data_IF_605039417031
#
_entry.id   IF_605039417031
#
_cell.length_a   1.000
_cell.length_b   1.000
_cell.length_c   1.000
_cell.angle_alpha   90.00
_cell.angle_beta   90.00
_cell.angle_gamma   90.00
#
_symmetry.space_group_name_H-M   'P 1'
#
loop_
_entity.id
_entity.type
_entity.pdbx_description
1 polymer ?
#
# COMPACT_ATOMS: atom_id res chain seq x y z
N UNK A 1 16.50 32.84 -61.54
CA UNK A 1 15.26 33.62 -60.61
C UNK A 1 14.71 31.85 -60.67
N UNK A 2 14.86 31.69 -59.64
CA UNK A 2 14.25 30.11 -59.22
C UNK A 2 13.23 30.37 -58.00
N UNK A 3 12.12 30.19 -58.21
CA UNK A 3 10.95 30.47 -57.52
C UNK A 3 11.20 29.36 -56.46
N UNK A 4 11.37 29.44 -54.93
CA UNK A 4 11.16 28.29 -54.01
C UNK A 4 9.94 28.27 -53.58
N UNK A 5 9.47 27.09 -53.68
CA UNK A 5 8.13 26.35 -52.96
C UNK A 5 8.30 26.61 -51.46
N UNK A 6 7.20 27.28 -50.72
CA UNK A 6 7.42 26.86 -48.98
C UNK A 6 6.74 25.40 -48.79
N UNK A 7 7.92 24.65 -48.28
CA UNK A 7 7.74 23.24 -47.95
C UNK A 7 5.78 23.68 -46.67
N UNK A 8 5.38 22.61 -47.40
CA UNK A 8 4.09 22.29 -46.41
C UNK A 8 4.46 22.21 -44.93
N UNK A 9 4.21 22.69 -44.07
CA UNK A 9 4.74 22.06 -42.52
C UNK A 9 3.09 21.12 -42.10
N UNK A 10 3.85 19.69 -41.65
CA UNK A 10 3.53 19.07 -41.35
C UNK A 10 2.43 19.08 -40.07
N UNK A 11 0.84 19.64 -40.18
CA UNK A 11 0.21 19.86 -39.08
C UNK A 11 0.31 18.39 -38.38
N UNK A 12 1.27 18.40 -37.52
CA UNK A 12 1.01 17.41 -36.40
C UNK A 12 -0.94 17.58 -35.66
N UNK A 13 -1.40 16.05 -36.28
CA UNK A 13 -2.85 16.17 -35.97
C UNK A 13 -2.35 15.78 -34.30
N UNK A 14 -3.29 16.55 -33.18
CA UNK A 14 -3.72 16.36 -32.24
C UNK A 14 -4.12 15.02 -32.17
N UNK A 15 -3.93 14.17 -30.93
CA UNK A 15 -4.61 12.92 -30.98
C UNK A 15 -6.03 13.26 -30.91
N UNK A 16 -7.08 12.40 -31.53
CA UNK A 16 -8.34 12.39 -31.75
C UNK A 16 -9.17 11.94 -30.31
N UNK A 17 -9.94 12.92 -30.19
CA UNK A 17 -10.35 13.10 -28.57
C UNK A 17 -11.19 11.15 -28.49
N UNK A 18 -11.40 10.93 -27.52
CA UNK A 18 -11.83 9.58 -27.38
C UNK A 18 -13.18 9.92 -27.33
N UNK A 19 -14.00 9.10 -28.68
CA UNK A 19 -15.43 9.06 -28.44
C UNK A 19 -16.23 8.48 -27.22
N UNK A 20 -17.64 9.09 -27.07
CA UNK A 20 -18.32 9.07 -25.85
C UNK A 20 -18.55 8.20 -25.20
N UNK A 21 -18.70 6.56 -26.15
CA UNK A 21 -18.55 5.13 -25.61
C UNK A 21 -16.67 4.63 -25.05
N UNK A 22 -16.09 5.49 -25.61
CA UNK A 22 -14.92 5.10 -24.50
C UNK A 22 -14.64 5.81 -23.60
N UNK A 23 -14.94 7.33 -23.51
CA UNK A 23 -15.20 8.08 -21.72
C UNK A 23 -16.10 7.29 -20.55
N UNK A 24 -17.19 6.24 -21.27
CA UNK A 24 -18.20 5.42 -20.15
C UNK A 24 -17.50 4.39 -20.60
N UNK A 25 -16.43 3.68 -20.82
CA UNK A 25 -16.11 2.49 -20.40
C UNK A 25 -14.86 2.72 -19.76
N UNK A 26 -13.89 3.74 -19.92
CA UNK A 26 -12.75 4.32 -19.08
C UNK A 26 -13.35 4.48 -17.82
N UNK A 27 -14.64 5.05 -17.81
CA UNK A 27 -15.07 6.02 -16.01
C UNK A 27 -15.85 4.29 -15.48
N UNK A 28 -16.30 3.06 -16.13
CA UNK A 28 -16.24 1.79 -15.71
C UNK A 28 -15.62 0.97 -14.95
N UNK A 29 -14.17 1.00 -16.07
CA UNK A 29 -12.95 0.26 -15.92
C UNK A 29 -12.55 1.23 -14.23
N UNK A 30 -12.32 2.76 -14.08
CA UNK A 30 -11.87 2.98 -12.57
C UNK A 30 -12.66 2.71 -11.61
N UNK A 31 -14.27 2.66 -12.09
CA UNK A 31 -14.95 2.22 -10.71
C UNK A 31 -14.54 0.68 -10.28
N UNK A 32 -14.43 -0.12 -11.63
CA UNK A 32 -14.58 -1.86 -10.92
C UNK A 32 -13.19 -2.07 -10.57
N UNK A 33 -11.91 -1.39 -10.95
CA UNK A 33 -10.77 -1.39 -10.23
C UNK A 33 -10.37 -1.41 -8.86
N UNK A 34 -11.50 0.02 -8.61
CA UNK A 34 -11.73 0.41 -7.49
C UNK A 34 -12.24 0.09 -6.59
N UNK A 35 -13.20 -0.72 -7.26
CA UNK A 35 -14.35 -1.93 -6.33
C UNK A 35 -13.67 -2.89 -6.17
N UNK A 36 -12.54 -3.65 -6.82
CA UNK A 36 -11.63 -4.71 -6.73
C UNK A 36 -10.99 -4.41 -5.50
N UNK A 37 -10.12 -3.39 -5.87
CA UNK A 37 -9.16 -2.99 -5.41
C UNK A 37 -9.28 -3.06 -3.52
N UNK A 38 -10.91 -2.24 -3.00
CA UNK A 38 -11.86 -2.05 -1.84
C UNK A 38 -11.70 -3.53 -1.49
N UNK A 39 -12.75 -4.44 -2.17
CA UNK A 39 -12.47 -5.86 -1.43
C UNK A 39 -11.28 -6.47 -1.17
N UNK A 40 -10.27 -6.45 -1.88
CA UNK A 40 -9.21 -6.90 -1.88
C UNK A 40 -8.31 -6.24 -0.68
N UNK A 41 -8.61 -5.45 -0.06
CA UNK A 41 -7.85 -4.39 1.24
C UNK A 41 -8.62 -4.97 2.09
N UNK A 42 -10.10 -5.25 2.28
CA UNK A 42 -10.90 -5.32 3.40
C UNK A 42 -10.38 -7.44 3.42
N UNK A 43 -10.27 -7.91 2.23
CA UNK A 43 -10.39 -9.11 2.80
C UNK A 43 -8.91 -9.42 3.00
N UNK A 44 -7.59 -9.01 3.01
CA UNK A 44 -6.29 -8.95 3.05
C UNK A 44 -6.24 -8.37 4.64
N UNK A 45 -7.34 -7.70 5.29
CA UNK A 45 -7.17 -7.18 6.62
C UNK A 45 -7.56 -8.00 7.22
N UNK A 46 -9.00 -8.38 7.06
CA UNK A 46 -9.60 -9.53 8.15
C UNK A 46 -8.96 -10.97 7.80
N UNK A 47 -8.28 -11.31 7.05
CA UNK A 47 -7.09 -12.47 6.78
C UNK A 47 -5.78 -12.19 7.97
N UNK A 48 -5.23 -10.93 7.90
CA UNK A 48 -4.13 -10.49 8.77
C UNK A 48 -4.91 -10.03 9.95
N UNK A 49 -6.10 -9.80 10.22
CA UNK A 49 -6.62 -9.91 11.92
C UNK A 49 -6.45 -11.44 12.50
N UNK A 50 -7.67 -12.20 11.17
CA UNK A 50 -8.13 -13.45 11.80
C UNK A 50 -6.74 -14.03 11.76
N UNK A 51 -5.62 -14.30 11.21
CA UNK A 51 -4.38 -14.55 11.34
C UNK A 51 -3.51 -14.43 12.34
N UNK A 52 -3.63 -13.18 13.09
CA UNK A 52 -2.73 -12.34 13.98
C UNK A 52 -3.37 -12.56 15.59
N UNK A 53 -5.19 -12.66 15.84
CA UNK A 53 -5.71 -12.67 16.82
C UNK A 53 -6.81 -13.95 16.58
N UNK A 54 -6.59 -14.98 17.24
CA UNK A 54 -7.21 -16.31 17.49
C UNK A 54 -7.91 -16.73 18.77
N UNK A 55 -8.41 -17.12 19.22
CA UNK A 55 -9.55 -17.87 20.34
C UNK A 55 -8.21 -18.01 21.26
N UNK A 56 -7.40 -18.66 20.89
CA UNK A 56 -6.75 -18.94 22.03
C UNK A 56 -4.60 -17.73 22.16
N UNK A 57 -5.15 -16.67 21.68
CA UNK A 57 -4.40 -15.72 22.00
C UNK A 57 -3.62 -15.18 20.50
N UNK A 58 -2.68 -14.12 20.24
CA UNK A 58 -1.75 -13.43 19.37
C UNK A 58 -0.80 -14.44 19.12
N UNK A 59 -1.00 -14.77 17.64
CA UNK A 59 -0.67 -15.51 16.84
C UNK A 59 1.43 -14.12 16.59
N UNK A 60 2.15 -14.72 16.57
CA UNK A 60 3.52 -13.93 16.48
C UNK A 60 4.21 -14.86 16.04
N UNK A 61 5.31 -14.28 15.15
CA UNK A 61 6.16 -15.08 14.50
C UNK A 61 7.92 -13.97 14.71
N UNK A 62 8.48 -15.02 15.75
CA UNK A 62 9.89 -14.59 16.15
C UNK A 62 11.00 -14.90 15.09
N UNK A 63 11.65 -14.05 14.62
CA UNK A 63 13.00 -14.50 13.99
C UNK A 63 13.87 -14.99 14.97
N UNK A 64 14.15 -16.07 14.61
CA UNK A 64 15.59 -16.99 15.19
C UNK A 64 16.63 -17.18 14.70
N UNK A 65 17.82 -17.21 14.97
CA UNK A 65 19.24 -17.16 14.85
C UNK A 65 18.82 -18.87 13.81
N UNK A 66 19.75 -18.86 12.80
CA UNK A 66 19.46 -20.04 11.47
C UNK A 66 19.82 -21.09 12.50
N UNK A 67 18.88 -22.23 13.19
CA UNK A 67 19.43 -23.59 13.71
C UNK A 67 19.06 -24.13 13.15
N UNK A 68 20.48 -25.30 12.52
CA UNK A 68 20.27 -26.39 11.90
C UNK A 68 19.48 -27.39 12.75
N UNK A 69 18.39 -28.10 11.97
CA UNK A 69 18.33 -29.52 12.60
C UNK A 69 17.34 -30.27 11.65
N UNK A 70 18.03 -31.73 11.83
CA UNK A 70 17.32 -32.66 11.13
C UNK A 70 15.80 -33.39 11.02
N UNK A 71 14.93 -33.08 10.46
CA UNK A 71 13.82 -33.43 10.63
C UNK A 71 13.75 -35.06 9.95
N UNK A 72 13.44 -35.46 10.02
CA UNK A 72 13.12 -37.05 9.55
C UNK A 72 11.64 -36.73 8.84
N UNK A 73 11.75 -36.91 7.03
CA UNK A 73 10.79 -36.84 6.15
C UNK A 73 9.81 -37.04 6.17
N UNK A 74 8.81 -36.62 5.64
CA UNK A 74 7.36 -37.71 6.20
C UNK A 74 7.79 -38.71 5.13
N UNK A 75 6.71 -39.61 5.98
CA UNK A 75 6.62 -41.27 5.99
C UNK A 75 6.06 -41.13 4.06
N UNK A 76 6.84 -41.28 3.40
CA UNK A 76 6.56 -42.05 2.11
C UNK A 76 5.82 -43.31 2.03
N UNK A 77 4.38 -43.62 1.95
CA UNK A 77 3.76 -45.04 1.83
C UNK A 77 4.04 -45.28 0.11
N UNK A 78 4.59 -46.36 -0.31
CA UNK A 78 4.67 -46.93 -1.07
C UNK A 78 4.01 -48.54 -1.29
N UNK A 79 3.67 -48.83 -2.74
CA UNK A 79 2.89 -50.03 -2.44
C UNK A 79 3.55 -51.11 -1.37
N UNK A 80 4.59 -51.39 -1.19
CA UNK A 80 5.45 -52.62 -0.26
C UNK A 80 5.16 -51.90 1.16
N UNK A 81 5.01 -50.96 1.84
CA UNK A 81 4.91 -51.03 3.14
C UNK A 81 5.24 -48.82 3.45
N UNK A 82 5.36 -48.96 4.39
CA UNK A 82 6.66 -47.39 4.74
C UNK A 82 7.90 -47.55 4.82
N UNK A 83 7.96 -46.61 3.73
CA UNK A 83 9.66 -46.05 3.32
C UNK A 83 10.03 -45.36 4.51
N UNK A 84 11.44 -45.57 4.89
CA UNK A 84 12.29 -44.95 6.15
C UNK A 84 12.34 -43.32 5.05
N UNK A 85 11.54 -42.27 5.32
CA UNK A 85 11.94 -41.20 4.18
C UNK A 85 13.45 -40.58 4.84
N UNK A 86 14.52 -40.15 4.03
CA UNK A 86 15.26 -39.84 4.24
C UNK A 86 15.76 -38.91 5.12
N UNK A 87 16.72 -38.45 6.18
CA UNK A 87 16.47 -36.93 6.58
C UNK A 87 16.59 -36.02 5.80
N UNK A 88 16.10 -35.02 6.17
CA UNK A 88 16.38 -33.77 5.28
C UNK A 88 16.83 -33.21 6.45
N UNK A 89 18.43 -32.41 5.90
CA UNK A 89 18.74 -31.00 6.85
C UNK A 89 18.21 -30.09 6.41
N UNK A 90 17.53 -29.21 7.07
CA UNK A 90 16.65 -27.69 6.99
C UNK A 90 17.43 -26.78 7.90
N UNK A 91 17.24 -25.46 7.77
CA UNK A 91 17.29 -24.72 8.66
C UNK A 91 15.95 -23.99 9.01
N UNK A 92 16.19 -23.52 10.24
CA UNK A 92 14.75 -23.13 11.02
C UNK A 92 15.30 -21.59 11.22
N UNK A 93 14.42 -20.50 10.61
CA UNK A 93 14.58 -18.89 10.61
C UNK A 93 13.42 -18.38 10.90
N UNK A 94 12.43 -18.83 11.77
CA UNK A 94 11.53 -17.96 12.20
C UNK A 94 10.60 -19.52 13.28
N UNK A 95 10.21 -18.89 14.19
CA UNK A 95 9.47 -19.63 14.88
C UNK A 95 7.71 -18.89 15.73
N UNK A 96 6.94 -19.34 15.23
CA UNK A 96 5.25 -19.32 15.57
C UNK A 96 5.28 -19.55 16.91
N UNK A 97 4.70 -18.88 17.65
CA UNK A 97 4.48 -18.42 19.20
C UNK A 97 3.15 -17.82 19.48
N UNK A 98 2.58 -18.45 20.12
CA UNK A 98 0.82 -18.43 20.63
C UNK A 98 1.15 -17.48 22.00
N UNK A 99 1.21 -16.22 21.94
CA UNK A 99 1.13 -14.86 23.11
C UNK A 99 -0.08 -15.39 23.85
N UNK A 100 -0.54 -15.94 24.94
CA UNK A 100 -2.03 -16.06 25.84
C UNK A 100 -2.19 -14.67 26.85
N UNK A 101 -1.10 -14.59 27.12
CA UNK A 101 -0.52 -12.86 28.44
C UNK A 101 -0.64 -12.08 27.67
N UNK A 102 -1.20 -11.13 27.01
CA UNK A 102 -0.75 -10.03 26.04
C UNK A 102 -1.60 -9.20 26.64
N UNK A 103 -0.76 -8.04 27.42
CA UNK A 103 -1.56 -6.86 27.48
C UNK A 103 -2.30 -6.33 26.74
N UNK A 104 -3.91 -5.73 27.41
CA UNK A 104 -5.17 -5.09 26.60
C UNK A 104 -4.46 -4.10 25.40
N UNK A 105 -3.68 -3.38 25.97
CA UNK A 105 -3.09 -2.10 25.44
C UNK A 105 -2.61 -2.58 24.13
N UNK A 106 -1.87 -3.34 24.09
CA UNK A 106 -0.70 -3.88 23.58
C UNK A 106 -1.73 -4.73 21.89
N UNK A 107 -2.45 -5.39 22.40
CA UNK A 107 -3.65 -6.07 21.88
C UNK A 107 -4.61 -5.17 20.82
N UNK A 108 -4.88 -3.83 21.61
CA UNK A 108 -5.31 -2.92 20.89
C UNK A 108 -4.83 -2.13 19.79
N UNK A 109 -3.45 -1.74 20.05
CA UNK A 109 -2.37 -1.05 19.54
C UNK A 109 -2.01 -1.90 17.58
N UNK A 110 -2.27 -3.44 18.20
CA UNK A 110 -2.15 -4.41 17.10
C UNK A 110 -3.35 -4.29 15.98
N UNK A 111 -4.62 -4.18 16.55
CA UNK A 111 -5.63 -4.13 16.08
C UNK A 111 -5.89 -3.03 15.47
N UNK A 112 -5.55 -1.50 16.32
CA UNK A 112 -6.00 -0.40 15.60
C UNK A 112 -5.14 -0.15 14.65
N UNK A 113 -3.76 -0.57 14.32
CA UNK A 113 -2.71 -0.83 13.41
C UNK A 113 -3.45 -1.53 11.85
N UNK A 114 -3.23 -2.63 12.58
CA UNK A 114 -4.83 -3.28 10.91
C UNK A 114 -5.75 -2.42 10.85
N UNK A 115 -6.73 -2.18 11.23
CA UNK A 115 -7.84 -1.17 11.15
C UNK A 115 -7.47 0.07 10.38
N UNK A 116 -6.04 0.76 11.03
CA UNK A 116 -5.42 2.18 10.46
C UNK A 116 -4.80 1.80 9.27
N UNK A 117 -4.09 0.84 8.81
CA UNK A 117 -4.14 0.57 7.48
C UNK A 117 -4.80 0.73 6.56
N UNK A 118 -5.70 -0.32 7.07
CA UNK A 118 -6.92 -0.80 5.79
C UNK A 118 -7.84 0.68 5.69
N UNK A 119 -8.22 1.47 6.19
CA UNK A 119 -8.91 2.77 6.37
C UNK A 119 -7.82 3.60 5.60
N UNK A 120 -6.20 3.33 5.66
CA UNK A 120 -5.63 4.56 5.39
C UNK A 120 -5.49 4.71 3.59
N UNK A 121 -5.67 2.98 3.57
CA UNK A 121 -5.34 2.25 1.77
C UNK A 121 -6.99 2.67 1.03
N UNK A 122 -8.14 2.27 1.78
CA UNK A 122 -9.28 2.61 1.74
C UNK A 122 -9.51 3.92 1.06
N UNK A 123 -8.89 5.13 1.79
CA UNK A 123 -8.80 6.50 1.07
C UNK A 123 -7.78 6.75 0.25
N UNK A 124 -7.14 5.90 -0.46
CA UNK A 124 -6.12 6.22 -1.31
C UNK A 124 -6.84 5.40 -2.78
N UNK A 125 -7.48 4.56 -2.74
CA UNK A 125 -8.23 3.84 -3.33
C UNK A 125 -9.26 4.98 -3.88
N UNK A 126 -10.09 5.51 -3.25
CA UNK A 126 -11.25 6.51 -3.34
C UNK A 126 -10.69 7.57 -3.71
N UNK A 127 -9.44 8.46 -3.31
CA UNK A 127 -8.94 9.71 -3.41
C UNK A 127 -8.62 9.20 -5.20
N UNK A 128 -8.23 8.30 -5.36
CA UNK A 128 -7.61 7.92 -6.83
C UNK A 128 -8.20 7.82 -7.68
N UNK A 129 -9.41 6.86 -7.41
CA UNK A 129 -10.71 7.20 -7.92
C UNK A 129 -11.99 8.32 -8.14
N UNK A 130 -11.79 9.36 -7.10
CA UNK A 130 -12.14 10.75 -7.68
C UNK A 130 -11.23 11.70 -8.33
N UNK A 131 -10.02 11.45 -8.20
CA UNK A 131 -9.20 11.90 -9.26
C UNK A 131 -8.95 11.33 -10.75
N UNK A 132 -9.22 10.42 -10.72
CA UNK A 132 -9.28 9.53 -12.25
C UNK A 132 -10.92 10.09 -12.69
N UNK A 133 -12.05 10.35 -12.14
CA UNK A 133 -12.65 10.64 -12.15
C UNK A 133 -13.12 12.29 -12.91
N UNK A 134 -12.55 13.37 -12.12
CA UNK A 134 -12.36 14.22 -12.16
C UNK A 134 -11.27 14.95 -13.49
N UNK A 135 -10.32 13.95 -14.19
CA UNK A 135 -9.48 13.91 -15.27
C UNK A 135 -10.37 13.49 -16.79
N UNK A 136 -11.45 12.56 -15.94
CA UNK A 136 -12.38 12.06 -17.29
C UNK A 136 -13.36 13.11 -17.93
N UNK A 137 -13.72 13.85 -16.94
CA UNK A 137 -14.40 15.48 -16.83
C UNK A 137 -13.94 16.15 -17.70
N UNK A 138 -12.49 16.18 -18.45
CA UNK A 138 -11.57 17.59 -18.67
C UNK A 138 -11.32 18.55 -17.17
N UNK A 139 -11.31 18.32 -16.00
CA UNK A 139 -11.41 19.20 -14.61
C UNK A 139 -10.10 18.77 -14.38
N UNK A 140 -8.90 18.91 -15.00
CA UNK A 140 -7.72 19.03 -14.54
C UNK A 140 -7.33 19.77 -13.36
N UNK A 141 -7.51 20.89 -13.18
CA UNK A 141 -7.52 22.45 -12.45
C UNK A 141 -8.31 23.10 -11.74
N UNK A 142 -9.11 21.63 -10.71
CA UNK A 142 -9.73 22.30 -9.80
C UNK A 142 -9.75 22.23 -8.23
N UNK A 143 -10.14 22.94 -7.26
CA UNK A 143 -10.23 22.75 -6.01
C UNK A 143 -10.11 21.11 -5.56
N UNK A 144 -11.18 20.56 -6.01
CA UNK A 144 -12.00 19.23 -5.61
C UNK A 144 -10.27 18.19 -6.15
N UNK A 145 -9.74 18.45 -7.32
CA UNK A 145 -8.62 18.04 -7.79
C UNK A 145 -7.54 18.01 -6.47
N UNK A 146 -7.41 19.30 -6.11
CA UNK A 146 -6.24 19.60 -5.12
C UNK A 146 -6.58 18.79 -3.90
N UNK A 147 -7.98 19.05 -3.35
CA UNK A 147 -8.43 18.51 -2.19
C UNK A 147 -8.21 16.70 -2.43
N UNK A 148 -8.61 16.20 -3.85
CA UNK A 148 -8.00 14.69 -3.76
C UNK A 148 -6.84 14.33 -3.19
N UNK A 149 -5.72 15.09 -4.08
CA UNK A 149 -4.30 14.95 -3.86
C UNK A 149 -3.70 15.13 -2.82
N UNK A 150 -4.11 16.64 -2.00
CA UNK A 150 -3.83 16.68 -0.42
C UNK A 150 -4.63 15.03 0.15
N UNK A 151 -5.76 14.63 0.27
CA UNK A 151 -6.09 13.58 1.04
C UNK A 151 -5.62 12.25 0.40
N UNK A 152 -5.22 12.05 -0.81
CA UNK A 152 -4.17 10.85 -1.21
C UNK A 152 -2.33 11.17 -0.01
N UNK A 153 -2.50 12.19 -0.04
CA UNK A 153 -0.94 12.86 0.17
C UNK A 153 -0.81 12.53 2.07
N UNK A 154 -1.95 12.94 2.60
CA UNK A 154 -2.10 12.96 3.93
C UNK A 154 -2.24 11.25 4.80
N UNK A 155 -3.27 10.64 4.32
CA UNK A 155 -3.35 9.51 4.19
C UNK A 155 -2.20 8.41 3.76
N UNK A 156 -1.72 8.40 2.73
CA UNK A 156 0.20 7.49 2.45
C UNK A 156 0.91 8.37 3.80
N UNK A 157 0.83 9.21 3.97
CA UNK A 157 1.61 9.93 5.76
C UNK A 157 1.40 9.34 6.61
N UNK A 158 0.26 10.20 7.03
CA UNK A 158 -0.12 9.95 8.07
C UNK A 158 -0.21 8.85 8.44
N UNK A 159 -1.38 8.19 7.83
CA UNK A 159 -2.18 7.07 7.82
C UNK A 159 -1.30 5.81 8.30
N UNK A 160 -0.68 5.66 6.97
CA UNK A 160 0.53 4.71 7.35
C UNK A 160 1.68 5.06 8.25
N UNK A 161 1.45 6.09 8.92
CA UNK A 161 2.56 6.43 10.24
C UNK A 161 2.02 5.48 11.05
N UNK A 162 0.48 6.57 11.36
CA UNK A 162 -0.24 6.01 12.55
C UNK A 162 -0.15 4.18 12.83
N UNK A 163 -0.69 3.75 11.70
CA UNK A 163 -1.00 2.27 11.61
C UNK A 163 0.59 1.20 11.80
N UNK A 164 1.54 2.09 11.36
CA UNK A 164 3.32 1.53 11.55
C UNK A 164 3.56 1.95 13.15
N UNK A 165 3.11 2.70 13.83
CA UNK A 165 2.89 3.05 15.40
C UNK A 165 2.35 2.21 16.14
N UNK A 166 1.18 2.24 15.50
CA UNK A 166 -0.15 0.92 16.89
C UNK A 166 0.52 -0.50 16.58
N UNK A 167 1.33 -0.76 15.24
CA UNK A 167 1.74 -2.30 15.13
C UNK A 167 3.03 -2.44 15.75
N UNK A 168 3.83 -1.50 15.71
CA UNK A 168 4.97 -1.61 16.63
C UNK A 168 4.99 -1.53 18.17
N UNK A 169 4.28 -0.58 18.80
CA UNK A 169 3.70 -0.20 20.07
C UNK A 169 2.72 -1.92 20.49
N UNK A 170 2.45 -2.33 19.95
CA UNK A 170 1.93 -3.58 19.82
C UNK A 170 2.55 -4.69 19.63
N UNK A 171 3.78 -4.90 18.99
CA UNK A 171 4.78 -5.62 18.82
C UNK A 171 5.91 -5.49 20.17
N UNK A 172 6.03 -4.42 20.38
CA UNK A 172 6.75 -4.42 21.75
C UNK A 172 6.46 -4.79 22.82
N UNK A 173 5.38 -4.74 23.32
CA UNK A 173 4.24 -5.66 24.20
C UNK A 173 4.27 -6.78 23.82
N UNK A 174 4.56 -7.89 22.56
CA UNK A 174 4.57 -9.30 22.56
C UNK A 174 5.85 -9.46 22.93
N UNK A 175 7.10 -8.81 22.66
CA UNK A 175 8.29 -9.08 22.77
C UNK A 175 8.56 -8.95 24.68
N UNK A 176 7.93 -7.58 24.99
CA UNK A 176 7.49 -7.93 26.58
C UNK A 176 7.00 -9.14 27.73
N UNK A 177 6.33 -9.80 26.68
CA UNK A 177 5.39 -10.68 27.16
C UNK A 177 6.32 -11.69 27.24
N UNK A 178 6.98 -11.88 25.66
CA UNK A 178 7.70 -13.08 25.69
C UNK A 178 9.27 -13.40 26.43
N UNK A 179 9.05 -12.10 27.43
CA UNK A 179 10.81 -11.80 27.45
C UNK A 179 11.88 -11.99 26.59
N UNK A 180 11.78 -12.21 25.51
CA UNK A 180 12.32 -12.03 24.56
C UNK A 180 12.60 -10.71 23.71
N UNK A 181 14.10 -9.83 23.59
CA UNK A 181 14.21 -8.69 22.60
C UNK A 181 14.34 -9.18 21.28
N UNK A 182 13.25 -9.38 20.52
CA UNK A 182 13.33 -9.54 18.92
C UNK A 182 14.73 -8.51 18.65
N UNK A 183 15.85 -9.16 17.66
CA UNK A 183 16.81 -7.98 16.78
C UNK A 183 16.03 -7.33 16.06
N UNK A 184 14.82 -6.95 16.03
CA UNK A 184 14.09 -6.30 15.17
C UNK A 184 14.64 -4.51 15.81
N UNK A 185 16.16 -4.27 16.01
CA UNK A 185 16.58 -3.51 16.49
C UNK A 185 16.65 -2.51 14.89
N UNK A 186 15.19 -1.77 14.43
CA UNK A 186 15.03 -0.93 13.45
C UNK A 186 15.96 -1.07 12.60
N UNK A 187 15.84 -1.87 11.47
CA UNK A 187 16.90 -2.65 10.53
C UNK A 187 17.32 -1.06 9.66
N UNK A 188 18.78 -1.23 9.20
CA UNK A 188 18.51 0.20 8.42
C UNK A 188 17.73 -0.04 7.14
N UNK A 189 17.21 -1.16 6.08
CA UNK A 189 16.44 -1.04 5.32
C UNK A 189 14.60 -0.87 5.42
N UNK A 190 14.79 -1.37 7.08
CA UNK A 190 13.45 0.34 7.61
C UNK A 190 13.55 1.39 7.28
N UNK A 191 14.71 2.21 7.51
CA UNK A 191 14.89 3.88 7.36
C UNK A 191 14.81 3.99 5.96
N UNK A 192 15.06 3.24 4.62
CA UNK A 192 15.20 3.28 3.45
C UNK A 192 13.78 3.10 3.18
N UNK A 193 13.04 2.65 3.33
CA UNK A 193 11.44 2.41 2.83
C UNK A 193 10.72 4.03 3.25
N UNK A 194 10.79 4.20 5.00
CA UNK A 194 10.41 5.64 5.09
C UNK A 194 11.08 6.78 4.70
N UNK A 195 12.45 6.68 3.92
CA UNK A 195 12.90 8.08 3.18
C UNK A 195 12.32 7.97 2.00
N UNK A 196 11.94 6.93 1.26
CA UNK A 196 11.00 6.31 0.01
C UNK A 196 9.79 7.23 -0.07
N UNK A 197 9.02 6.53 1.57
CA UNK A 197 7.85 7.12 1.24
C UNK A 197 7.82 8.80 1.50
N UNK A 198 8.54 9.71 2.81
CA UNK A 198 8.61 10.73 2.64
C UNK A 198 9.11 11.56 1.34
N UNK A 199 10.05 10.85 0.50
CA UNK A 199 9.87 11.26 -0.88
C UNK A 199 9.00 11.41 -1.62
N UNK A 200 8.08 10.20 -1.97
CA UNK A 200 6.83 10.50 -2.23
C UNK A 200 5.86 10.90 -2.05
N UNK A 201 5.41 11.05 -0.95
CA UNK A 201 5.08 12.18 -0.24
C UNK A 201 4.39 13.46 -0.26
N UNK A 202 6.37 13.93 -0.34
CA UNK A 202 6.58 15.23 -0.42
C UNK A 202 6.74 15.55 -1.45
N UNK A 203 6.69 14.73 -3.08
CA UNK A 203 6.73 15.03 -4.24
C UNK A 203 5.43 15.02 -5.09
N UNK A 204 4.06 14.46 -4.05
CA UNK A 204 2.71 14.51 -4.34
C UNK A 204 2.50 16.19 -3.57
N UNK A 205 3.35 16.18 -2.27
CA UNK A 205 2.59 17.56 -1.58
C UNK A 205 3.20 18.80 -2.89
N UNK A 206 4.31 18.74 -3.10
CA UNK A 206 4.90 19.91 -4.02
C UNK A 206 3.70 20.19 -5.61
N UNK A 207 3.54 18.50 -6.48
CA UNK A 207 2.24 18.59 -7.58
C UNK A 207 1.55 19.58 -7.00
N UNK A 208 0.79 19.26 -5.42
CA UNK A 208 -0.65 19.75 -5.36
C UNK A 208 -0.31 21.43 -5.29
N UNK A 209 1.06 22.38 -4.43
CA UNK A 209 1.39 23.47 -4.31
C UNK A 209 1.23 23.78 -6.07
N UNK A 210 2.05 23.45 -6.87
CA UNK A 210 1.89 23.52 -8.15
C UNK A 210 0.41 23.56 -8.96
N UNK A 211 0.33 22.81 -9.50
CA UNK A 211 -1.78 22.80 -9.42
C UNK A 211 -2.60 23.96 -8.84
N UNK A 212 -1.96 24.29 -7.39
CA UNK A 212 -3.08 25.24 -6.51
C UNK A 212 -2.04 26.92 -7.21
N UNK A 213 -0.89 26.87 -7.49
CA UNK A 213 -0.57 28.02 -8.46
C UNK A 213 -0.90 27.70 -9.69
N UNK A 214 -0.77 27.01 -10.44
CA UNK A 214 -1.47 26.98 -11.72
C UNK A 214 -3.10 27.54 -11.72
N UNK A 215 -3.76 27.34 -10.88
CA UNK A 215 -5.19 27.41 -10.98
C UNK A 215 -5.17 29.08 -10.61
N UNK A 216 -4.21 29.50 -9.56
CA UNK A 216 -4.27 30.64 -9.16
C UNK A 216 -3.69 31.78 -10.58
N UNK A 217 -2.84 31.48 -11.47
CA UNK A 217 -2.40 32.08 -12.90
C UNK A 217 -3.19 31.64 -13.60
N UNK A 218 -4.02 30.94 -14.24
CA UNK A 218 -5.02 30.94 -15.00
C UNK A 218 -6.08 31.73 -14.74
N UNK A 219 -6.44 31.86 -13.38
CA UNK A 219 -7.70 33.05 -12.80
C UNK A 219 -7.09 34.34 -12.70
N UNK A 220 -5.74 34.59 -12.48
CA UNK A 220 -5.23 36.28 -12.89
C UNK A 220 -5.39 36.47 -14.47
N UNK A 221 -5.20 35.41 -15.23
CA UNK A 221 -4.90 35.82 -16.57
C UNK A 221 -6.44 36.31 -17.35
N UNK A 222 -7.07 35.09 -16.92
CA UNK A 222 -9.15 35.36 -17.23
C UNK A 222 -9.41 36.84 -17.00
N UNK A 223 -9.07 37.12 -15.63
CA UNK A 223 -9.59 38.36 -15.23
C UNK A 223 -8.97 40.00 -16.36
N UNK A 224 -7.99 39.51 -16.76
CA UNK A 224 -7.36 40.53 -17.99
C UNK A 224 -7.86 40.66 -18.96
N UNK A 225 -8.67 40.07 -19.40
CA UNK A 225 -9.56 40.04 -21.25
C UNK A 225 -10.84 40.94 -20.52
#
# INVERSE_FOLDING_TARGET
>A
MTTQQPGAGGIERLPRESGPTKMRLDAFAVLAFGIMAAIGIITLAVQKFAATFTPHGVVWQLPIEPQTSTATGLQLYNAEGPVEAAQVTGSFTSVEVTVTNLNTVSAVCLGAGIVLAALAFLIVVGATARIAWLFQRGRFFTLATSHALRTLNWSLGIGLLCAYAGWNLGANGIEAALNVRALNSVSGEWWSWYVIMLFAVTSFGLIDIALRRAIRVQHDAEGLI
#
